data_IF_004815649113
#
_entry.id   IF_004815649113
#
_cell.length_a   1.000
_cell.length_b   1.000
_cell.length_c   1.000
_cell.angle_alpha   90.00
_cell.angle_beta   90.00
_cell.angle_gamma   90.00
#
_symmetry.space_group_name_H-M   'P 1'
#
loop_
_entity.id
_entity.type
_entity.pdbx_description
1 polymer ?
#
# COMPACT_ATOMS: atom_id res chain seq x y z
N UNK A 1 4.34 -2.06 13.59
CA UNK A 1 3.45 -1.92 11.93
C UNK A 1 2.01 -1.73 12.65
N UNK A 2 2.04 -0.25 11.79
CA UNK A 2 0.27 0.55 12.31
C UNK A 2 -0.73 -0.45 11.49
N UNK A 3 -1.83 -0.59 11.90
CA UNK A 3 -2.90 -1.21 11.10
C UNK A 3 -3.50 0.23 10.19
N UNK A 4 -3.65 -0.42 8.89
CA UNK A 4 -4.27 0.03 7.78
C UNK A 4 -5.71 0.18 7.69
N UNK A 5 -6.52 -0.59 8.31
CA UNK A 5 -7.98 -0.52 8.50
C UNK A 5 -7.97 0.76 9.76
N UNK A 6 -8.79 1.55 9.54
CA UNK A 6 -9.23 2.62 9.84
C UNK A 6 -10.40 2.69 11.42
N UNK A 7 -11.07 1.57 11.85
CA UNK A 7 -11.06 1.21 12.81
C UNK A 7 -9.99 0.70 13.76
N UNK A 8 -8.82 0.40 13.73
CA UNK A 8 -8.16 -0.04 14.22
C UNK A 8 -6.83 0.72 14.68
N UNK A 9 -6.32 1.43 13.43
CA UNK A 9 -5.46 2.69 12.97
C UNK A 9 -5.96 3.88 14.45
N UNK A 10 -7.20 4.50 14.29
CA UNK A 10 -7.90 4.96 15.11
C UNK A 10 -7.41 4.59 17.06
N UNK A 11 -7.57 3.36 17.11
CA UNK A 11 -7.26 2.87 18.79
C UNK A 11 -5.92 2.80 18.68
N UNK A 12 -5.40 2.64 17.71
CA UNK A 12 -4.08 3.26 17.87
C UNK A 12 -3.40 4.37 18.25
N UNK A 13 -4.03 5.24 17.75
CA UNK A 13 -4.00 7.08 18.11
C UNK A 13 -3.78 7.06 19.23
N UNK A 14 -5.22 6.44 19.70
CA UNK A 14 -6.03 6.87 21.17
C UNK A 14 -4.76 6.03 21.72
N UNK A 15 -4.48 4.98 21.81
CA UNK A 15 -4.02 4.15 22.63
C UNK A 15 -2.17 4.74 23.07
N UNK A 16 -1.78 5.36 22.01
CA UNK A 16 -0.88 6.18 22.08
C UNK A 16 -0.92 8.11 22.79
N UNK A 17 -2.09 8.27 22.27
CA UNK A 17 -2.10 9.25 23.14
C UNK A 17 -2.28 9.09 24.48
N UNK A 18 -3.20 8.29 25.11
CA UNK A 18 -3.55 7.93 26.51
C UNK A 18 -2.49 7.17 27.18
N UNK A 19 -1.15 6.93 26.54
CA UNK A 19 0.26 6.59 26.83
C UNK A 19 0.87 7.69 27.18
N UNK A 20 0.32 8.76 26.95
CA UNK A 20 0.94 10.10 26.85
C UNK A 20 1.96 10.19 25.77
N UNK A 21 1.76 10.17 25.19
CA UNK A 21 2.33 10.46 23.58
C UNK A 21 1.59 11.70 23.22
N UNK A 22 2.42 12.79 22.45
CA UNK A 22 1.90 13.59 21.01
C UNK A 22 1.80 12.85 20.09
N UNK A 23 0.75 12.95 20.07
CA UNK A 23 0.10 12.55 18.07
C UNK A 23 -0.19 13.45 17.23
N UNK A 24 0.07 14.40 17.18
CA UNK A 24 -0.74 15.66 16.30
C UNK A 24 0.41 16.16 15.20
N UNK A 25 1.02 14.96 14.93
CA UNK A 25 2.25 14.72 14.12
C UNK A 25 1.35 14.36 12.30
N UNK A 26 1.87 14.93 11.66
CA UNK A 26 2.11 14.37 9.80
C UNK A 26 2.52 12.94 10.08
N UNK A 27 1.52 12.00 9.58
CA UNK A 27 2.03 10.62 9.22
C UNK A 27 2.70 10.48 8.07
N UNK A 28 3.92 9.31 8.12
CA UNK A 28 4.29 9.13 6.85
C UNK A 28 3.74 7.83 6.07
N UNK A 29 3.39 7.68 4.62
CA UNK A 29 2.91 6.93 4.24
C UNK A 29 3.53 6.22 2.98
N UNK A 30 3.46 4.77 3.09
CA UNK A 30 4.87 3.81 2.10
C UNK A 30 3.39 3.61 1.49
N UNK A 31 3.49 3.77 0.06
CA UNK A 31 2.73 3.39 -0.71
C UNK A 31 3.14 2.47 -1.66
N UNK A 32 2.17 1.09 -1.97
CA UNK A 32 2.85 -0.04 -3.23
C UNK A 32 2.58 0.18 -4.37
N UNK A 33 3.20 -0.13 -5.15
CA UNK A 33 3.17 -0.24 -7.18
C UNK A 33 1.84 -1.14 -7.42
N UNK A 34 2.07 -2.36 -6.19
CA UNK A 34 1.10 -3.57 -6.56
C UNK A 34 -0.12 -3.58 -4.96
N UNK A 35 -1.33 -3.56 -5.95
CA UNK A 35 -2.56 -4.16 -5.43
C UNK A 35 -3.01 -5.40 -5.67
N UNK A 36 -2.83 -6.49 -4.56
CA UNK A 36 -3.77 -7.56 -4.74
C UNK A 36 -4.51 -7.89 -4.10
N UNK A 37 -5.94 -8.32 -4.89
CA UNK A 37 -7.21 -8.55 -3.94
C UNK A 37 -6.90 -9.82 -3.07
N UNK A 38 -6.49 -9.74 -1.24
CA UNK A 38 -6.64 -10.70 -0.85
C UNK A 38 -8.59 -11.61 -0.32
N UNK A 39 -9.41 -10.46 -1.22
CA UNK A 39 -10.98 -10.68 -0.87
C UNK A 39 -11.30 -11.99 -1.02
N UNK A 40 -12.18 -13.08 -0.81
CA UNK A 40 -12.88 -14.21 -1.37
C UNK A 40 -13.67 -13.82 -2.43
N UNK A 41 -13.34 -14.08 -3.64
CA UNK A 41 -14.41 -14.09 -4.61
C UNK A 41 -15.32 -15.01 -4.64
N UNK A 42 -16.91 -14.80 -4.77
CA UNK A 42 -17.96 -14.77 -4.35
C UNK A 42 -18.47 -15.77 -5.07
N UNK A 43 -18.04 -15.18 -6.43
CA UNK A 43 -18.92 -16.33 -7.64
C UNK A 43 -18.17 -17.59 -7.28
N UNK A 44 -17.07 -17.64 -7.44
CA UNK A 44 -15.90 -19.00 -7.30
C UNK A 44 -16.42 -19.82 -5.75
N UNK A 45 -17.00 -19.47 -4.59
CA UNK A 45 -17.44 -19.69 -3.50
C UNK A 45 -18.60 -20.46 -3.49
N UNK A 46 -19.79 -19.60 -4.49
CA UNK A 46 -21.28 -20.42 -4.11
C UNK A 46 -20.84 -21.51 -5.48
N UNK A 47 -19.98 -21.65 -6.61
CA UNK A 47 -19.58 -22.81 -7.01
C UNK A 47 -19.04 -23.95 -6.31
N UNK A 48 -17.74 -23.25 -5.67
CA UNK A 48 -17.52 -24.66 -4.79
C UNK A 48 -18.53 -25.03 -3.52
N UNK A 49 -19.33 -24.08 -3.08
CA UNK A 49 -20.33 -24.80 -2.55
C UNK A 49 -21.47 -25.65 -2.93
N UNK A 50 -21.89 -24.82 -4.24
CA UNK A 50 -22.93 -26.11 -4.72
C UNK A 50 -21.82 -27.59 -5.58
N UNK A 51 -20.66 -27.39 -5.89
CA UNK A 51 -19.73 -28.57 -6.31
C UNK A 51 -19.81 -29.61 -4.68
N UNK A 52 -19.86 -29.31 -3.97
CA UNK A 52 -19.68 -29.71 -2.87
C UNK A 52 -21.14 -30.60 -2.47
N UNK A 53 -22.06 -29.38 -2.33
CA UNK A 53 -23.18 -30.56 -1.89
C UNK A 53 -23.86 -31.14 -3.16
N UNK A 54 -23.65 -31.26 -4.46
CA UNK A 54 -23.87 -32.15 -5.18
C UNK A 54 -23.25 -33.06 -5.21
N UNK A 55 -21.51 -33.41 -4.83
CA UNK A 55 -21.06 -34.95 -4.25
C UNK A 55 -21.89 -35.57 -3.07
N UNK A 56 -22.11 -34.74 -1.86
CA UNK A 56 -22.61 -35.36 -0.82
C UNK A 56 -24.29 -35.80 -1.21
N UNK A 57 -24.84 -35.05 -2.32
CA UNK A 57 -25.74 -35.59 -2.98
C UNK A 57 -25.52 -37.29 -3.03
N UNK A 58 -25.08 -37.17 -4.20
CA UNK A 58 -24.57 -38.58 -4.75
C UNK A 58 -24.18 -39.47 -4.05
N UNK A 59 -23.15 -38.96 -3.22
CA UNK A 59 -22.22 -40.23 -2.51
C UNK A 59 -22.91 -40.36 -0.92
N UNK A 60 -23.76 -39.94 -0.55
CA UNK A 60 -24.77 -39.84 0.70
C UNK A 60 -23.27 -39.16 2.14
N UNK A 61 -22.55 -38.95 1.65
CA UNK A 61 -21.13 -38.56 2.66
C UNK A 61 -20.18 -37.67 1.85
N UNK A 62 -19.62 -37.13 3.26
CA UNK A 62 -18.73 -36.02 2.52
C UNK A 62 -17.29 -36.58 2.05
N UNK A 63 -17.14 -36.02 0.54
CA UNK A 63 -16.28 -35.98 -0.24
C UNK A 63 -14.64 -36.46 0.39
N UNK A 64 -14.25 -37.00 -0.03
CA UNK A 64 -12.71 -36.66 -0.02
C UNK A 64 -11.57 -35.13 -0.89
N UNK A 65 -10.53 -34.71 -0.27
CA UNK A 65 -9.96 -33.87 -0.77
C UNK A 65 -9.83 -34.59 -2.80
N UNK A 66 -9.38 -35.53 -2.77
CA UNK A 66 -9.34 -35.81 -3.90
C UNK A 66 -10.53 -35.77 -4.98
N UNK A 67 -11.17 -36.77 -4.53
CA UNK A 67 -12.52 -36.54 -4.99
C UNK A 67 -13.42 -35.05 -5.21
N UNK A 68 -13.41 -34.06 -4.32
CA UNK A 68 -13.73 -33.26 -4.14
C UNK A 68 -12.89 -32.35 -5.56
N UNK A 69 -11.61 -32.26 -5.40
CA UNK A 69 -10.29 -31.74 -6.32
C UNK A 69 -10.64 -32.14 -7.80
N UNK A 70 -10.98 -32.82 -8.30
CA UNK A 70 -11.23 -34.04 -9.75
C UNK A 70 -12.75 -32.98 -9.84
N UNK A 71 -13.66 -33.22 -9.01
CA UNK A 71 -15.18 -32.64 -9.41
C UNK A 71 -14.68 -31.35 -9.72
N UNK A 72 -14.04 -30.71 -9.37
CA UNK A 72 -13.67 -29.12 -8.75
C UNK A 72 -13.36 -28.47 -10.06
N UNK A 73 -12.27 -29.38 -10.63
CA UNK A 73 -11.58 -28.83 -12.02
C UNK A 73 -12.76 -29.29 -13.35
N UNK A 74 -13.96 -30.05 -12.95
CA UNK A 74 -14.46 -29.95 -14.55
C UNK A 74 -15.88 -29.43 -13.89
N UNK A 75 -16.08 -29.02 -12.87
CA UNK A 75 -17.55 -28.08 -12.47
C UNK A 75 -17.60 -26.53 -13.11
N UNK A 76 -16.26 -26.17 -13.11
CA UNK A 76 -16.45 -24.60 -14.38
C UNK A 76 -16.08 -24.78 -15.37
N UNK A 77 -16.16 -24.24 -16.32
CA UNK A 77 -15.63 -23.90 -18.10
C UNK A 77 -14.61 -23.09 -17.70
N UNK A 78 -13.37 -23.80 -18.66
CA UNK A 78 -12.31 -22.88 -18.60
C UNK A 78 -12.17 -22.31 -19.83
N UNK A 79 -11.94 -21.12 -19.37
CA UNK A 79 -12.05 -20.00 -20.58
C UNK A 79 -10.91 -19.52 -20.86
N UNK A 80 -9.77 -19.56 -20.41
CA UNK A 80 -8.60 -18.94 -20.59
C UNK A 80 -7.44 -19.73 -19.30
N UNK A 81 -5.93 -18.75 -20.14
CA UNK A 81 -4.81 -19.14 -19.03
C UNK A 81 -3.92 -17.76 -18.92
N UNK A 82 -4.24 -17.45 -17.59
CA UNK A 82 -3.12 -16.29 -16.81
C UNK A 82 -1.93 -16.40 -17.75
N UNK A 83 -1.31 -15.43 -18.62
CA UNK A 83 -0.20 -15.49 -18.85
C UNK A 83 0.80 -14.82 -17.85
N UNK A 84 0.76 -14.04 -16.79
CA UNK A 84 1.68 -14.12 -15.54
C UNK A 84 1.79 -15.13 -14.74
N UNK A 85 0.62 -16.36 -15.04
CA UNK A 85 1.22 -17.94 -14.23
C UNK A 85 2.66 -18.60 -14.97
N UNK A 86 2.82 -18.20 -16.00
CA UNK A 86 4.04 -18.77 -16.85
C UNK A 86 5.35 -18.63 -16.03
N UNK A 87 5.77 -19.27 -15.14
CA UNK A 87 7.06 -18.59 -14.14
C UNK A 87 8.43 -20.11 -15.20
N UNK A 88 9.08 -19.90 -15.85
CA UNK A 88 10.05 -20.61 -17.08
C UNK A 88 10.80 -20.76 -15.64
N UNK A 89 10.82 -21.88 -15.74
CA UNK A 89 11.50 -22.78 -14.27
C UNK A 89 13.03 -22.21 -14.05
N UNK A 90 13.92 -21.27 -15.35
CA UNK A 90 15.02 -20.46 -15.11
C UNK A 90 15.15 -19.37 -15.06
N UNK A 91 14.90 -18.15 -14.11
CA UNK A 91 15.37 -17.23 -13.87
C UNK A 91 16.11 -17.18 -12.88
N UNK A 92 17.36 -17.03 -13.09
CA UNK A 92 18.22 -16.62 -11.17
C UNK A 92 18.19 -15.83 -11.26
N UNK A 93 17.37 -14.97 -10.36
CA UNK A 93 17.14 -13.47 -9.94
C UNK A 93 18.06 -13.19 -9.02
N UNK A 94 19.61 -13.02 -9.70
CA UNK A 94 20.49 -12.11 -9.65
C UNK A 94 20.01 -10.49 -9.32
N UNK A 95 19.31 -10.25 -7.88
CA UNK A 95 19.24 -8.88 -7.78
C UNK A 95 19.05 -8.52 -6.27
N UNK A 96 20.15 -8.62 -5.02
CA UNK A 96 19.69 -8.30 -3.65
C UNK A 96 19.19 -6.79 -3.83
N UNK A 97 18.02 -7.08 -2.89
CA UNK A 97 16.86 -5.52 -2.86
C UNK A 97 15.36 -5.70 -2.55
N UNK A 98 14.98 -6.81 -3.37
CA UNK A 98 13.16 -7.47 -3.13
C UNK A 98 12.94 -8.48 -1.96
N UNK A 99 12.01 -7.26 -0.93
CA UNK A 99 11.75 -7.51 0.08
C UNK A 99 11.12 -8.93 0.34
N UNK A 100 11.61 -10.09 1.39
CA UNK A 100 11.00 -11.38 0.79
C UNK A 100 10.12 -11.73 0.29
N UNK A 101 9.58 -12.63 -0.54
CA UNK A 101 8.73 -13.49 -0.78
C UNK A 101 8.50 -14.15 0.30
N UNK A 102 7.26 -13.99 1.40
CA UNK A 102 6.65 -14.43 2.35
C UNK A 102 5.69 -15.48 1.93
N UNK A 103 6.27 -16.17 1.47
CA UNK A 103 5.92 -18.19 1.04
C UNK A 103 4.56 -18.52 0.65
N UNK A 104 4.15 -17.66 -0.29
CA UNK A 104 2.84 -17.84 -0.97
C UNK A 104 2.84 -18.82 -1.71
N UNK A 105 2.39 -19.96 -1.40
CA UNK A 105 2.06 -21.12 -3.10
C UNK A 105 0.92 -20.33 -3.19
N UNK A 106 0.78 -19.91 -4.50
CA UNK A 106 0.15 -20.04 -5.48
C UNK A 106 -0.35 -21.19 -5.58
N UNK A 107 -1.57 -21.48 -4.82
CA UNK A 107 -2.39 -22.86 -5.15
C UNK A 107 -2.96 -22.27 -6.17
N UNK A 108 -3.09 -23.31 -7.07
CA UNK A 108 -4.21 -23.50 -8.39
C UNK A 108 -4.10 -22.73 -9.33
N UNK A 109 -3.27 -23.12 -10.30
CA UNK A 109 -3.10 -23.49 -11.86
C UNK A 109 -3.80 -21.25 -12.35
N UNK A 110 -2.98 -21.19 -13.09
CA UNK A 110 -3.68 -19.59 -14.04
C UNK A 110 -4.41 -19.79 -15.17
N UNK A 111 -5.78 -21.13 -14.87
CA UNK A 111 -6.69 -20.84 -15.72
C UNK A 111 -7.47 -19.83 -15.03
N UNK A 112 -8.13 -19.37 -16.16
CA UNK A 112 -9.60 -18.25 -16.04
C UNK A 112 -10.43 -19.17 -16.17
N UNK A 113 -11.94 -19.27 -15.78
CA UNK A 113 -12.76 -20.39 -15.39
C UNK A 113 -13.97 -19.52 -15.34
N UNK A 114 -14.97 -19.60 -16.26
CA UNK A 114 -16.61 -18.99 -16.02
C UNK A 114 -17.31 -19.94 -15.28
N UNK A 115 -18.19 -19.04 -14.41
CA UNK A 115 -19.20 -19.28 -13.69
C UNK A 115 -20.28 -20.21 -14.38
N UNK A 116 -20.20 -21.95 -13.29
CA UNK A 116 -20.71 -22.81 -13.45
C UNK A 116 -22.77 -22.32 -13.33
N UNK A 117 -23.17 -22.03 -11.91
CA UNK A 117 -23.98 -21.81 -11.50
C UNK A 117 -24.53 -20.20 -12.05
N UNK A 118 -26.64 -19.98 -12.20
CA UNK A 118 -26.75 -19.37 -11.83
C UNK A 118 -26.38 -18.36 -10.99
N UNK A 119 -26.29 -18.48 -10.21
CA UNK A 119 -26.55 -17.35 -8.72
C UNK A 119 -24.61 -16.93 -9.13
N UNK A 120 -23.78 -18.08 -9.43
CA UNK A 120 -22.21 -17.50 -9.33
C UNK A 120 -22.11 -16.65 -10.61
N UNK A 121 -23.02 -16.68 -11.58
CA UNK A 121 -22.91 -15.72 -13.39
C UNK A 121 -23.72 -14.40 -12.22
N UNK A 122 -24.40 -14.26 -11.66
CA UNK A 122 -25.41 -13.26 -11.05
C UNK A 122 -23.97 -12.21 -10.03
N UNK A 123 -23.03 -12.86 -9.34
CA UNK A 123 -22.27 -13.05 -8.33
C UNK A 123 -20.53 -12.57 -9.05
N UNK A 124 -20.55 -12.92 -10.60
CA UNK A 124 -19.09 -12.52 -11.34
C UNK A 124 -18.36 -11.67 -10.52
N UNK A 125 -17.19 -12.21 -10.93
CA UNK A 125 -16.74 -10.79 -10.40
C UNK A 125 -16.31 -10.00 -8.55
N UNK A 126 -17.58 -10.73 -8.15
CA UNK A 126 -17.76 -9.70 -6.83
C UNK A 126 -16.51 -10.46 -6.01
N UNK A 127 -16.13 -9.96 -4.66
CA UNK A 127 -15.47 -9.82 -3.74
C UNK A 127 -15.74 -10.29 -2.22
N UNK A 128 -15.71 -10.53 -1.42
CA UNK A 128 -16.24 -10.59 -0.04
C UNK A 128 -15.65 -9.47 0.57
N UNK A 129 -16.71 -8.55 1.16
CA UNK A 129 -16.03 -7.57 1.89
C UNK A 129 -15.14 -5.99 1.32
N UNK A 130 -15.07 -5.33 1.83
CA UNK A 130 -14.07 -4.43 1.37
C UNK A 130 -12.68 -4.62 2.53
N UNK A 131 -11.89 -5.57 1.18
CA UNK A 131 -10.79 -6.19 1.80
C UNK A 131 -9.40 -5.80 1.12
N UNK A 132 -9.34 -4.76 0.04
CA UNK A 132 -8.28 -4.17 -0.53
C UNK A 132 -7.12 -4.53 0.37
N UNK A 133 -5.81 -5.13 -0.03
CA UNK A 133 -4.41 -5.15 0.26
C UNK A 133 -4.50 -3.67 0.90
N UNK A 134 -3.61 -3.02 2.11
CA UNK A 134 -3.14 -1.80 2.00
C UNK A 134 -2.61 -1.45 0.80
N UNK A 135 -3.17 -0.42 -0.44
CA UNK A 135 -2.08 -0.04 -1.54
C UNK A 135 -0.95 0.77 -0.21
N UNK A 136 -1.34 1.36 1.06
CA UNK A 136 -0.57 1.96 1.72
C UNK A 136 0.02 1.61 3.12
N UNK A 137 1.26 1.64 4.12
CA UNK A 137 1.49 1.68 5.43
C UNK A 137 1.18 3.02 5.57
N UNK A 138 0.70 3.12 6.96
CA UNK A 138 0.43 4.22 7.78
C UNK A 138 1.64 4.24 8.66
N UNK A 139 2.68 5.23 8.68
CA UNK A 139 3.13 5.15 10.03
C UNK A 139 2.82 6.46 10.89
N UNK A 140 2.77 6.03 11.95
CA UNK A 140 2.38 7.28 13.05
C UNK A 140 3.81 7.58 13.39
N UNK A 141 4.15 8.99 13.34
CA UNK A 141 4.97 9.80 13.99
C UNK A 141 4.73 10.24 15.34
N UNK A 142 5.40 9.71 16.87
CA UNK A 142 5.21 10.60 17.90
C UNK A 142 6.44 10.62 18.74
N UNK A 143 5.74 11.73 19.96
CA UNK A 143 6.91 12.47 20.90
C UNK A 143 6.14 12.17 22.17
N UNK A 144 7.26 11.78 23.05
CA UNK A 144 6.90 12.00 24.16
C UNK A 144 7.29 13.57 24.58
N UNK A 145 6.03 14.35 25.41
CA UNK A 145 6.09 15.78 25.84
C UNK A 145 7.83 16.43 26.35
N UNK A 146 7.86 17.23 25.51
CA UNK A 146 9.53 17.87 26.22
C UNK A 146 9.11 17.94 27.43
N UNK A 147 10.72 17.97 28.24
CA UNK A 147 11.12 18.45 29.46
C UNK A 147 11.52 19.49 29.81
N UNK A 148 11.65 20.54 28.34
CA UNK A 148 12.64 21.69 28.52
C UNK A 148 11.47 22.36 27.74
N UNK A 149 11.70 23.64 27.96
CA UNK A 149 10.72 25.00 27.35
C UNK A 149 10.97 24.97 26.03
N UNK A 150 11.98 24.45 25.50
CA UNK A 150 12.41 24.65 23.78
C UNK A 150 12.88 23.10 23.53
N UNK A 151 12.70 23.21 21.69
CA UNK A 151 13.36 21.89 21.31
C UNK A 151 15.16 22.23 21.18
N UNK A 152 15.58 23.54 21.30
CA UNK A 152 17.19 23.75 21.50
C UNK A 152 17.57 23.30 22.77
N UNK A 153 16.53 23.74 23.92
CA UNK A 153 17.77 23.39 25.19
C UNK A 153 17.05 21.65 25.20
N UNK A 154 15.71 21.03 25.10
CA UNK A 154 15.71 19.65 24.89
C UNK A 154 16.79 18.94 24.38
N UNK A 155 16.85 18.83 22.97
CA UNK A 155 18.26 18.42 22.29
C UNK A 155 19.57 18.53 22.57
N UNK A 156 19.79 19.85 23.41
CA UNK A 156 21.18 20.00 24.33
C UNK A 156 21.11 18.92 25.24
N UNK A 157 20.00 18.96 26.03
CA UNK A 157 20.12 18.16 27.45
C UNK A 157 20.27 16.20 27.21
N UNK A 158 19.32 16.21 25.89
CA UNK A 158 18.90 14.64 25.86
C UNK A 158 19.22 14.36 24.30
N UNK A 159 19.32 15.17 23.27
CA UNK A 159 19.34 14.99 22.16
C UNK A 159 17.65 14.34 21.64
N UNK A 160 16.69 14.58 22.08
CA UNK A 160 15.14 14.24 21.77
C UNK A 160 14.87 15.48 20.96
N UNK A 161 13.52 15.62 20.66
CA UNK A 161 12.56 16.58 20.03
C UNK A 161 13.18 16.73 18.78
N UNK A 162 14.21 16.24 18.08
CA UNK A 162 14.44 16.63 17.07
C UNK A 162 14.29 15.59 16.03
N UNK A 163 14.60 16.09 14.56
CA UNK A 163 14.75 14.99 13.31
C UNK A 163 15.74 15.35 12.71
N UNK A 164 16.68 14.57 11.88
CA UNK A 164 17.58 14.64 11.47
C UNK A 164 17.43 14.58 9.28
N UNK A 165 16.89 15.43 9.43
CA UNK A 165 15.93 15.94 7.96
C UNK A 165 17.37 16.09 6.97
N UNK A 166 18.49 16.79 6.85
CA UNK A 166 19.66 17.18 6.28
C UNK A 166 20.24 15.59 5.86
N UNK A 167 20.18 14.72 6.61
CA UNK A 167 20.88 13.30 6.73
C UNK A 167 19.59 12.35 5.77
N UNK A 168 18.89 12.92 5.76
CA UNK A 168 17.46 12.12 5.16
C UNK A 168 17.53 12.64 3.77
N UNK A 169 17.84 13.54 3.30
CA UNK A 169 17.91 14.38 1.78
C UNK A 169 18.03 13.34 0.73
N UNK A 170 17.36 13.34 0.22
CA UNK A 170 17.09 12.78 -1.14
C UNK A 170 17.98 13.36 -2.58
N UNK A 171 18.78 12.87 -2.69
CA UNK A 171 19.68 13.29 -4.02
C UNK A 171 19.34 13.75 -5.36
N UNK A 172 19.47 14.41 -6.13
CA UNK A 172 18.97 15.16 -7.64
C UNK A 172 19.32 13.50 -8.39
N UNK A 173 18.83 13.12 -9.10
CA UNK A 173 19.57 11.77 -10.39
C UNK A 173 19.81 12.49 -11.41
N UNK A 174 19.40 13.64 -11.75
CA UNK A 174 20.78 14.46 -13.16
C UNK A 174 20.41 15.94 -12.75
N UNK A 175 21.32 16.44 -13.19
CA UNK A 175 21.42 18.21 -13.71
C UNK A 175 20.00 18.45 -13.79
N UNK A 176 19.05 17.91 -14.87
CA UNK A 176 17.97 18.13 -14.92
C UNK A 176 17.15 18.40 -13.59
N UNK A 177 16.54 17.41 -13.26
CA UNK A 177 16.11 16.99 -11.79
C UNK A 177 16.42 18.49 -10.89
N UNK A 178 17.40 18.70 -10.78
CA UNK A 178 18.50 19.89 -10.04
C UNK A 178 17.74 21.31 -10.88
N UNK A 179 17.94 21.22 -12.14
CA UNK A 179 17.79 22.57 -12.19
C UNK A 179 16.02 22.90 -12.62
N UNK A 180 15.32 21.77 -12.64
CA UNK A 180 13.70 21.79 -12.14
C UNK A 180 12.98 22.55 -10.89
N UNK A 181 14.17 21.88 -10.11
CA UNK A 181 13.78 22.72 -9.01
C UNK A 181 13.81 23.63 -8.59
N UNK A 182 15.26 24.07 -8.90
CA UNK A 182 15.18 25.70 -9.32
C UNK A 182 14.44 26.40 -9.98
N UNK A 183 13.95 26.26 -11.44
CA UNK A 183 12.96 26.92 -11.99
C UNK A 183 11.37 26.66 -11.27
N UNK A 184 11.34 25.70 -10.76
CA UNK A 184 9.96 25.99 -9.90
C UNK A 184 10.11 27.56 -8.86
N UNK A 185 11.43 28.18 -8.47
CA UNK A 185 11.20 29.26 -7.83
C UNK A 185 11.35 30.42 -8.46
N UNK A 186 11.09 30.44 -9.83
CA UNK A 186 11.30 31.19 -10.82
C UNK A 186 10.07 31.20 -11.33
N UNK A 187 8.72 30.71 -11.01
CA UNK A 187 7.23 30.83 -11.72
C UNK A 187 6.57 31.96 -10.55
N UNK A 188 7.50 32.78 -9.71
CA UNK A 188 6.60 33.92 -9.33
C UNK A 188 6.58 35.11 -10.43
N UNK A 189 6.12 35.41 -11.80
CA UNK A 189 6.04 35.53 -12.60
C UNK A 189 5.04 34.96 -13.38
N UNK A 190 3.88 35.43 -12.22
CA UNK A 190 2.35 35.48 -12.95
C UNK A 190 2.11 36.85 -13.54
N UNK A 191 1.50 36.45 -14.73
CA UNK A 191 1.30 37.47 -15.55
C UNK A 191 0.09 38.32 -15.09
N UNK A 192 0.99 39.94 -15.01
CA UNK A 192 0.47 41.16 -14.82
C UNK A 192 -1.64 41.04 -14.24
N UNK A 193 -2.85 40.37 -14.32
CA UNK A 193 -3.79 40.41 -14.30
C UNK A 193 -4.27 39.43 -13.07
N UNK A 194 -4.18 40.92 -12.07
CA UNK A 194 -4.32 40.76 -10.74
C UNK A 194 -5.93 40.17 -9.78
N UNK A 195 -5.46 39.35 -8.97
CA UNK A 195 -6.75 39.13 -8.31
C UNK A 195 -6.23 39.35 -7.14
N UNK A 196 -7.14 39.92 -6.08
CA UNK A 196 -7.50 40.85 -5.01
C UNK A 196 -6.65 39.94 -3.99
N UNK A 197 -5.40 40.45 -3.33
CA UNK A 197 -4.71 39.63 -2.16
C UNK A 197 -2.86 39.61 -2.41
N UNK A 198 -2.53 40.19 -3.60
CA UNK A 198 -1.50 40.19 -3.58
C UNK A 198 -0.52 40.91 -2.25
N UNK A 199 0.60 40.30 -2.00
CA UNK A 199 1.53 41.18 -1.27
C UNK A 199 2.83 40.94 -1.98
N UNK A 200 3.17 42.14 -1.68
CA UNK A 200 4.47 42.40 -2.18
C UNK A 200 5.86 41.15 -2.42
N UNK A 201 6.15 41.16 -3.73
CA UNK A 201 6.72 40.35 -3.80
C UNK A 201 7.97 40.39 -3.06
N UNK A 202 8.69 39.97 -1.88
CA UNK A 202 9.68 39.17 -1.48
C UNK A 202 9.93 37.77 -2.61
N UNK A 203 10.92 38.25 -3.08
CA UNK A 203 11.85 37.50 -4.09
C UNK A 203 12.44 35.88 -2.50
N UNK A 204 11.03 34.96 -3.05
CA UNK A 204 11.65 33.76 -2.03
C UNK A 204 12.17 32.99 -2.94
N UNK A 205 13.89 33.79 -2.78
CA UNK A 205 14.42 32.43 -3.13
C UNK A 205 15.13 31.37 -2.72
N UNK A 206 14.12 30.67 -2.55
CA UNK A 206 14.45 28.89 -1.83
C UNK A 206 15.69 28.63 -2.54
N UNK A 207 16.79 28.86 -1.82
CA UNK A 207 17.82 28.35 -2.23
C UNK A 207 18.04 26.94 -2.68
N UNK A 208 17.81 26.14 -3.46
CA UNK A 208 18.00 24.90 -3.96
C UNK A 208 18.94 24.22 -3.05
N UNK A 209 18.66 23.12 -2.26
CA UNK A 209 20.20 22.48 -1.72
C UNK A 209 21.06 22.10 -2.14
N UNK A 210 22.21 22.07 -2.76
CA UNK A 210 23.05 21.11 -3.80
C UNK A 210 23.14 19.58 -3.30
N UNK A 211 23.08 19.12 -1.95
CA UNK A 211 23.08 17.88 -1.16
C UNK A 211 21.28 17.30 -1.85
N UNK A 212 20.49 17.95 -2.22
CA UNK A 212 19.31 17.20 -2.53
C UNK A 212 17.97 17.59 -1.64
N UNK A 213 16.87 17.03 -2.01
CA UNK A 213 15.64 17.82 -1.47
C UNK A 213 15.33 16.98 -0.44
N UNK A 214 14.44 17.80 0.41
CA UNK A 214 13.85 17.05 1.78
C UNK A 214 13.01 15.74 1.09
N UNK A 215 12.83 14.95 1.77
CA UNK A 215 11.85 13.82 1.69
C UNK A 215 10.51 13.93 2.16
N UNK A 216 10.05 13.73 1.07
CA UNK A 216 8.30 13.49 1.40
C UNK A 216 7.87 12.65 2.58
N UNK A 217 6.46 12.86 2.77
CA UNK A 217 5.76 12.56 3.92
C UNK A 217 5.09 11.01 2.90
N UNK A 218 5.65 11.01 1.98
CA UNK A 218 4.79 9.75 0.85
C UNK A 218 6.24 9.00 0.48
N UNK A 219 5.99 7.35 0.58
CA UNK A 219 7.05 7.08 0.25
C UNK A 219 6.83 6.18 -1.02
N UNK A 220 7.16 5.79 -2.08
CA UNK A 220 6.53 5.00 -3.22
C UNK A 220 7.78 4.33 -3.28
#
# INVERSE_FOLDING_TARGET
MCAPRQDVLSRQIINLEEAGFITGFSSIYWTYASGFPKAQNISKAIDKKECMEQLIRGSGRKPTHKEFKEAWNSFRGIIGRNASAYRPNNVEVHQRGQVGNLGLKAEGSGLITDPATPQAKALEGSYGGFQPKPAVEVILVVMKPLSEKTYMEQALKNSKGVTWLDKGRLPYKSKRDFKENWRINKLGKIKKDKFLGDLPNSEMIQQTNPRGRFPANILV
#
